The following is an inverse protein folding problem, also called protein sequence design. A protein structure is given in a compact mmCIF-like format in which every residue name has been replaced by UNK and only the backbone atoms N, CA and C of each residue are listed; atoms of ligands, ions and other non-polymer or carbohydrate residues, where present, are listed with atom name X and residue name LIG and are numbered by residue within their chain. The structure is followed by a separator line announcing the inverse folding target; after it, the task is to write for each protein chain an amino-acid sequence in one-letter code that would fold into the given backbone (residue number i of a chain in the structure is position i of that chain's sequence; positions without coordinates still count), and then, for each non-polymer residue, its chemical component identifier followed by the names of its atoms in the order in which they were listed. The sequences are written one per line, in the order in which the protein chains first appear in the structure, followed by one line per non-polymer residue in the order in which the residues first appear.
data_IF_483132477383
#
_entry.id   IF_483132477383
#
_cell.length_a   1.000
_cell.length_b   1.000
_cell.length_c   1.000
_cell.angle_alpha   90.00
_cell.angle_beta   90.00
_cell.angle_gamma   90.00
#
_symmetry.space_group_name_H-M   'P 1'
#
loop_
_entity.id
_entity.type
_entity.pdbx_description
1 polymer ?
#
# COMPACT_ATOMS: atom_id res chain seq x y z
N UNK A 1 -15.82 -8.91 11.13
CA UNK A 1 -15.51 -8.51 11.34
C UNK A 1 -13.73 -7.50 10.86
N UNK A 2 -13.26 -7.96 10.48
CA UNK A 2 -11.96 -7.92 9.94
C UNK A 2 -12.74 -7.70 8.58
N UNK A 3 -13.17 -7.15 7.57
CA UNK A 3 -13.35 -6.81 6.14
C UNK A 3 -14.16 -4.83 6.77
N UNK A 4 -14.44 -4.78 8.22
CA UNK A 4 -14.68 -3.42 7.69
C UNK A 4 -13.85 -2.40 8.71
N UNK A 5 -12.88 -3.73 8.90
CA UNK A 5 -11.29 -2.54 9.42
C UNK A 5 -10.81 -2.43 7.89
N UNK A 6 -10.56 -3.22 6.76
CA UNK A 6 -9.73 -2.56 5.70
C UNK A 6 -10.63 -1.41 5.35
N UNK A 7 -11.74 -1.75 5.24
CA UNK A 7 -12.40 -0.43 4.78
C UNK A 7 -12.64 0.69 5.03
N UNK A 8 -12.03 0.58 6.50
CA UNK A 8 -12.25 1.85 7.60
C UNK A 8 -10.76 3.09 6.62
N UNK A 9 -9.91 1.42 6.79
CA UNK A 9 -8.45 2.21 7.29
C UNK A 9 -7.90 2.54 5.46
N UNK A 10 -8.78 2.42 4.39
CA UNK A 10 -8.81 2.65 2.76
C UNK A 10 -9.18 4.08 3.06
N UNK A 11 -10.71 4.77 3.47
CA UNK A 11 -11.12 5.82 3.50
C UNK A 11 -10.54 6.83 4.34
N UNK A 12 -9.84 6.46 5.14
CA UNK A 12 -8.74 7.19 6.14
C UNK A 12 -7.98 7.82 5.37
N UNK A 13 -7.41 7.36 4.18
CA UNK A 13 -5.78 7.38 3.11
C UNK A 13 -6.67 8.46 2.62
N UNK A 14 -7.60 8.34 1.58
CA UNK A 14 -8.09 8.88 0.97
C UNK A 14 -8.62 10.94 1.37
N UNK A 15 -9.35 10.30 2.63
CA UNK A 15 -9.42 11.60 3.61
C UNK A 15 -8.37 12.32 3.92
N UNK A 16 -7.01 11.64 4.02
CA UNK A 16 -6.18 12.66 4.19
C UNK A 16 -5.38 13.10 3.78
N UNK A 17 -5.53 12.12 2.16
CA UNK A 17 -5.22 12.62 0.97
C UNK A 17 -6.32 14.35 0.50
N UNK A 18 -7.09 14.40 0.57
CA UNK A 18 -7.80 15.17 0.42
C UNK A 18 -7.50 16.24 1.14
N UNK A 19 -7.62 16.35 2.45
CA UNK A 19 -7.56 17.28 3.53
C UNK A 19 -6.33 17.77 3.34
N UNK A 20 -4.78 16.81 2.83
CA UNK A 20 -3.51 17.45 2.25
C UNK A 20 -3.76 18.10 0.87
N UNK A 21 -4.71 17.83 -0.21
CA UNK A 21 -4.50 18.35 -1.03
C UNK A 21 -5.46 19.89 -0.76
N UNK A 22 -6.38 20.14 -0.15
CA UNK A 22 -7.25 21.58 0.70
C UNK A 22 -6.00 22.28 1.28
N UNK A 23 -5.31 21.62 1.75
CA UNK A 23 -3.93 22.34 2.62
C UNK A 23 -3.03 22.59 1.82
N UNK A 24 -2.83 22.19 1.10
CA UNK A 24 -1.83 22.94 -0.28
C UNK A 24 -2.30 23.45 -1.43
N UNK A 25 -3.53 23.68 -1.38
CA UNK A 25 -4.49 24.75 -1.82
C UNK A 25 -4.51 25.73 -1.28
N UNK A 26 -5.03 26.13 0.18
CA UNK A 26 -4.73 26.84 0.88
C UNK A 26 -3.52 27.79 0.77
N UNK A 27 -2.64 26.54 1.62
CA UNK A 27 -1.43 27.47 1.45
C UNK A 27 -0.57 28.04 0.31
N UNK A 28 -0.98 27.79 -0.56
CA UNK A 28 -0.79 28.30 -2.18
C UNK A 28 -1.07 29.59 -2.09
N UNK A 29 -2.50 29.53 -1.98
CA UNK A 29 -3.44 30.94 -2.66
C UNK A 29 -2.94 31.66 -1.37
N UNK A 30 -2.56 31.72 0.07
CA UNK A 30 -1.74 32.65 1.11
C UNK A 30 -0.72 32.80 0.85
N UNK A 31 0.46 32.24 0.55
CA UNK A 31 1.71 32.56 0.72
C UNK A 31 2.34 32.72 -0.50
N UNK A 32 1.99 32.16 -2.21
CA UNK A 32 2.53 32.33 -3.28
C UNK A 32 1.88 33.65 -3.62
N UNK A 33 2.46 34.79 -4.33
CA UNK A 33 2.36 35.84 -5.03
C UNK A 33 2.70 35.96 -6.20
N UNK A 34 3.51 35.14 -6.53
CA UNK A 34 3.98 35.84 -8.12
C UNK A 34 2.98 33.43 -8.34
N UNK A 35 2.80 33.86 -10.16
CA UNK A 35 2.08 32.61 -10.89
C UNK A 35 1.41 31.56 -10.02
N UNK A 36 0.81 31.99 -8.72
CA UNK A 36 -0.36 31.22 -8.20
C UNK A 36 -1.21 30.47 -8.53
N UNK A 37 -1.67 30.57 -9.67
CA UNK A 37 -2.54 29.95 -10.76
C UNK A 37 -2.07 28.99 -11.63
N UNK A 38 -0.97 29.06 -11.97
CA UNK A 38 -0.05 27.98 -12.17
C UNK A 38 0.38 26.95 -11.61
N UNK A 39 0.95 27.46 -9.94
CA UNK A 39 1.42 26.40 -9.06
C UNK A 39 0.52 25.59 -8.15
N UNK A 40 -0.94 26.61 -8.04
CA UNK A 40 -1.98 26.18 -7.87
C UNK A 40 -2.16 24.66 -8.47
N UNK A 41 -2.20 24.91 -10.04
CA UNK A 41 -2.75 23.72 -10.90
C UNK A 41 -1.55 22.44 -10.86
N UNK A 42 -0.74 22.95 -10.90
CA UNK A 42 0.35 21.84 -10.92
C UNK A 42 0.05 20.86 -9.26
N UNK A 43 0.10 21.78 -7.98
CA UNK A 43 -0.19 20.91 -7.14
C UNK A 43 -1.13 20.17 -7.03
N UNK A 44 -2.57 20.50 -7.46
CA UNK A 44 -3.73 20.27 -7.83
C UNK A 44 -3.67 18.69 -8.30
N UNK A 45 -2.55 19.13 -9.70
CA UNK A 45 -2.74 17.70 -9.93
C UNK A 45 -1.47 16.82 -9.61
N UNK A 46 -0.34 17.19 -8.62
CA UNK A 46 0.57 16.46 -8.06
C UNK A 46 -0.64 15.43 -6.83
N UNK A 47 -1.05 16.83 -6.05
CA UNK A 47 -1.79 16.19 -4.54
C UNK A 47 -3.02 15.24 -4.96
N UNK A 48 -3.63 15.23 -6.53
CA UNK A 48 -4.71 14.59 -6.88
C UNK A 48 -4.76 13.38 -7.18
N UNK A 49 -3.22 13.01 -7.72
CA UNK A 49 -2.75 11.96 -8.23
C UNK A 49 -2.55 10.93 -7.43
N UNK A 50 -2.34 10.91 -5.63
CA UNK A 50 -2.47 10.37 -5.02
C UNK A 50 -4.11 9.54 -4.56
N UNK A 51 -5.10 10.34 -5.12
CA UNK A 51 -6.52 9.53 -5.20
C UNK A 51 -6.89 8.87 -5.98
N UNK A 52 -6.10 8.98 -7.20
CA UNK A 52 -6.12 7.62 -7.89
C UNK A 52 -4.93 6.64 -7.87
N UNK A 53 -4.79 6.85 -6.82
CA UNK A 53 -3.46 5.66 -6.20
C UNK A 53 -3.88 4.12 -6.57
N UNK A 54 -5.02 3.90 -6.33
CA UNK A 54 -5.79 2.48 -6.45
C UNK A 54 -5.92 2.16 -7.64
N UNK A 55 -5.60 2.56 -8.95
CA UNK A 55 -5.58 1.97 -9.85
C UNK A 55 -4.12 2.63 -10.32
N UNK A 56 -3.69 3.04 -10.34
CA UNK A 56 -1.81 2.86 -10.66
C UNK A 56 -0.79 3.17 -9.35
N UNK A 57 -0.98 2.64 -8.80
CA UNK A 57 -0.16 2.71 -7.55
C UNK A 57 0.92 3.13 -7.53
N UNK A 58 1.98 2.82 -8.63
CA UNK A 58 2.77 3.01 -8.91
C UNK A 58 3.36 4.51 -10.05
N UNK A 59 1.98 5.01 -10.27
CA UNK A 59 2.52 6.26 -11.11
C UNK A 59 2.11 7.52 -9.88
N UNK A 60 1.19 7.26 -8.81
CA UNK A 60 0.68 8.00 -8.08
C UNK A 60 2.19 8.83 -7.33
N UNK A 61 3.61 8.26 -6.45
CA UNK A 61 4.51 8.50 -6.19
C UNK A 61 5.47 9.27 -7.33
N UNK A 62 5.47 9.00 -8.66
CA UNK A 62 6.28 9.15 -9.61
C UNK A 62 5.71 10.86 -9.93
N UNK A 63 4.50 10.51 -9.86
CA UNK A 63 3.54 12.14 -10.25
C UNK A 63 3.80 13.20 -9.50
N UNK A 64 3.80 12.37 -8.23
CA UNK A 64 4.17 13.58 -6.79
C UNK A 64 5.71 14.04 -6.82
N UNK A 65 7.03 13.10 -7.73
CA UNK A 65 7.94 13.30 -7.80
C UNK A 65 8.33 14.65 -8.89
N UNK A 66 7.02 14.09 -10.28
CA UNK A 66 7.38 15.26 -11.46
C UNK A 66 6.80 16.30 -10.82
N UNK A 67 5.68 16.69 -10.21
CA UNK A 67 5.26 17.47 -9.62
C UNK A 67 5.81 18.65 -8.57
N UNK A 68 6.59 18.05 -7.81
CA UNK A 68 7.55 18.42 -7.21
C UNK A 68 9.37 18.94 -7.50
N UNK A 69 9.63 18.53 -8.93
CA UNK A 69 10.25 18.81 -9.98
C UNK A 69 9.60 20.17 -10.99
N UNK A 70 8.26 20.20 -11.15
CA UNK A 70 7.94 21.62 -12.02
C UNK A 70 7.72 22.52 -10.92
N UNK A 71 7.08 22.02 -9.74
CA UNK A 71 6.96 23.46 -8.69
C UNK A 71 8.67 23.85 -8.42
N UNK A 72 9.54 23.13 -8.22
CA UNK A 72 10.94 23.86 -8.03
C UNK A 72 11.02 24.44 -9.48
N UNK A 73 10.83 24.31 -10.59
CA UNK A 73 11.11 24.89 -11.84
C UNK A 73 10.20 26.52 -12.12
N UNK A 74 9.11 26.26 -11.54
CA UNK A 74 8.52 27.97 -11.41
C UNK A 74 8.70 28.19 -10.45
N UNK A 75 9.25 27.91 -9.36
CA UNK A 75 9.53 28.88 -8.35
C UNK A 75 10.06 28.15 -7.15
N UNK A 76 11.32 28.24 -6.85
CA UNK A 76 12.21 27.03 -6.04
C UNK A 76 11.91 27.91 -4.49
N UNK A 77 11.72 29.05 -4.81
CA UNK A 77 11.62 29.66 -2.88
C UNK A 77 10.39 29.17 -2.62
N UNK A 78 9.32 29.30 -3.54
CA UNK A 78 7.96 29.47 -2.79
C UNK A 78 7.26 27.62 -3.03
N UNK A 79 8.43 26.80 -3.60
CA UNK A 79 7.90 25.73 -3.56
C UNK A 79 9.07 25.20 -2.06
N UNK A 80 9.45 25.58 -1.71
CA UNK A 80 10.78 25.37 -0.17
C UNK A 80 9.44 25.76 1.01
N UNK A 81 8.67 26.88 0.30
CA UNK A 81 8.40 27.65 1.97
C UNK A 81 6.56 27.05 1.62
N UNK A 82 6.26 25.79 0.80
CA UNK A 82 5.23 25.17 0.90
C UNK A 82 4.97 24.06 1.90
N UNK A 83 5.04 24.37 2.85
CA UNK A 83 4.80 23.12 4.26
C UNK A 83 4.14 21.86 4.15
N UNK A 84 2.93 22.42 3.28
CA UNK A 84 1.98 21.34 3.15
C UNK A 84 2.57 20.31 1.93
N UNK A 85 3.60 21.06 1.16
CA UNK A 85 3.97 19.57 0.04
C UNK A 85 4.72 18.46 0.87
N UNK A 86 5.22 19.22 2.09
CA UNK A 86 6.09 17.89 3.20
C UNK A 86 5.37 16.79 2.96
N UNK A 87 4.08 17.27 3.84
CA UNK A 87 2.82 16.01 3.97
C UNK A 87 2.66 15.32 2.14
N UNK A 88 2.55 15.82 0.98
CA UNK A 88 2.26 14.81 0.39
C UNK A 88 3.51 14.20 -0.22
N UNK A 89 4.95 14.71 0.39
CA UNK A 89 5.81 13.92 0.03
C UNK A 89 5.59 12.22 0.90
N UNK A 90 5.47 12.63 2.27
CA UNK A 90 5.24 11.58 3.12
C UNK A 90 4.24 10.89 2.40
N UNK A 91 3.21 11.08 2.35
CA UNK A 91 1.54 9.70 1.26
C UNK A 91 2.24 9.49 0.26
N UNK A 92 3.15 10.23 -0.78
CA UNK A 92 3.80 9.26 -1.28
C UNK A 92 4.47 8.76 -1.39
N UNK A 93 5.65 8.46 -0.08
CA UNK A 93 6.22 7.77 0.24
C UNK A 93 5.61 6.20 1.01
N UNK A 94 4.41 6.64 1.45
CA UNK A 94 3.86 5.89 2.11
C UNK A 94 2.89 4.91 0.96
N UNK A 95 2.90 5.15 -0.17
CA UNK A 95 1.63 4.89 -1.06
C UNK A 95 3.43 3.97 -1.98
N UNK A 96 4.45 4.43 -2.04
CA UNK A 96 5.77 3.58 -2.50
C UNK A 96 6.13 2.38 -1.94
N UNK A 97 6.02 2.39 -0.33
CA UNK A 97 6.05 1.77 0.01
C UNK A 97 5.12 0.21 0.20
N UNK A 98 3.91 1.04 0.24
CA UNK A 98 2.95 -0.37 -0.24
C UNK A 98 2.99 -1.21 -1.39
N UNK A 99 3.61 -0.62 -2.38
CA UNK A 99 4.10 -1.67 -3.70
C UNK A 99 4.88 -3.07 -3.30
N UNK A 100 4.00 -4.20 -3.64
CA UNK A 100 4.44 -5.38 -3.22
C UNK A 100 6.27 -6.03 -4.30
N UNK A 101 5.99 -4.74 -5.28
CA UNK A 101 7.13 -5.55 -5.78
C UNK A 101 8.31 -3.87 -5.89
N UNK A 102 9.40 -4.89 -5.33
CA UNK A 102 10.72 -4.13 -4.79
C UNK A 102 11.35 -3.27 -5.49
N UNK A 103 11.13 -3.92 -6.94
CA UNK A 103 11.66 -2.30 -7.81
C UNK A 103 11.07 -1.44 -7.71
N UNK A 104 9.83 -1.55 -8.60
CA UNK A 104 8.69 -0.45 -8.08
C UNK A 104 8.62 0.00 -6.91
N UNK A 105 8.95 0.03 -5.57
CA UNK A 105 8.77 0.71 -4.34
C UNK A 105 10.57 0.99 -4.32
N UNK A 106 11.24 0.45 -4.72
CA UNK A 106 12.67 1.56 -4.90
C UNK A 106 12.53 2.43 -5.89
N UNK A 107 12.28 2.45 -6.70
CA UNK A 107 11.84 3.80 -7.85
C UNK A 107 11.02 4.52 -7.49
N UNK A 108 10.26 4.52 -6.45
CA UNK A 108 9.17 5.27 -6.39
C UNK A 108 10.01 5.83 -5.20
N UNK A 109 10.48 5.46 -4.24
CA UNK A 109 11.39 5.98 -3.25
C UNK A 109 12.38 7.21 -3.78
N UNK A 110 13.38 6.72 -4.61
CA UNK A 110 14.42 7.12 -5.39
C UNK A 110 13.57 8.80 -6.16
N UNK A 111 12.47 8.39 -6.45
CA UNK A 111 11.84 9.45 -7.19
C UNK A 111 11.46 10.82 -6.49
N UNK A 112 11.03 10.09 -5.39
CA UNK A 112 10.29 11.12 -4.51
C UNK A 112 10.97 11.75 -3.65
N UNK A 113 12.71 10.61 -3.02
CA UNK A 113 13.52 11.52 -2.91
C UNK A 113 14.71 12.62 -3.62
N UNK A 114 14.39 12.47 -4.65
CA UNK A 114 15.54 13.49 -5.72
C UNK A 114 14.49 14.24 -5.95
N UNK A 115 13.16 13.93 -6.37
CA UNK A 115 12.47 15.47 -6.51
C UNK A 115 12.00 16.51 -5.21
N UNK A 116 11.63 16.05 -3.94
CA UNK A 116 12.21 16.59 -2.92
C UNK A 116 13.58 17.01 -2.20
N UNK A 117 14.63 16.23 -2.83
CA UNK A 117 16.22 16.94 -2.70
C UNK A 117 15.98 18.14 -3.56
N UNK A 118 15.48 17.94 -4.80
CA UNK A 118 15.97 19.55 -5.86
C UNK A 118 15.07 20.82 -5.37
N UNK A 119 13.98 20.49 -4.59
CA UNK A 119 13.05 21.78 -3.77
C UNK A 119 14.15 22.39 -2.77
N UNK A 120 15.07 21.52 -2.22
CA UNK A 120 16.18 22.35 -0.81
C UNK A 120 17.08 22.57 -1.79
N UNK A 121 17.78 21.97 -2.41
CA UNK A 121 19.33 22.40 -3.50
C UNK A 121 18.69 23.62 -4.04
N UNK A 122 17.63 23.99 -4.62
CA UNK A 122 17.31 25.16 -5.39
C UNK A 122 16.47 26.18 -4.99
N UNK A 123 16.21 25.83 -3.40
CA UNK A 123 15.91 27.02 -2.69
C UNK A 123 17.15 27.89 -1.97
N UNK A 124 16.93 29.18 -2.38
CA UNK A 124 17.72 30.15 -1.64
C UNK A 124 18.02 29.76 0.28
N UNK A 125 19.38 30.15 0.38
CA UNK A 125 19.37 30.36 1.67
C UNK A 125 19.44 28.72 2.85
N UNK A 126 19.17 28.01 2.16
CA UNK A 126 18.89 26.90 2.44
C UNK A 126 20.43 25.99 3.05
N UNK A 127 20.27 25.85 4.37
CA UNK A 127 21.50 24.72 4.75
C UNK A 127 21.29 23.38 4.39
N UNK A 128 22.51 22.69 4.07
CA UNK A 128 22.24 21.25 3.56
C UNK A 128 21.92 20.79 4.75
N UNK A 129 21.83 20.62 5.79
CA UNK A 129 21.33 19.87 7.17
C UNK A 129 19.86 19.78 6.57
N UNK A 130 19.38 20.38 6.42
CA UNK A 130 17.34 20.67 5.75
C UNK A 130 17.58 19.34 4.84
N UNK A 131 18.26 19.17 4.40
CA UNK A 131 18.50 17.67 3.28
C UNK A 131 17.92 16.14 4.32
N UNK A 132 18.41 16.52 5.86
CA UNK A 132 18.74 15.29 6.68
C UNK A 132 17.08 14.93 7.13
N UNK A 133 16.59 16.28 7.48
CA UNK A 133 15.29 16.06 8.19
C UNK A 133 14.70 16.51 7.14
N UNK A 134 14.21 16.24 5.59
CA UNK A 134 13.60 15.56 4.94
C UNK A 134 13.84 14.30 4.48
N UNK A 135 14.93 14.18 4.29
CA UNK A 135 15.67 12.22 4.10
C UNK A 135 15.15 11.28 5.07
N UNK A 136 15.13 11.64 6.88
CA UNK A 136 14.59 10.77 7.74
C UNK A 136 13.35 10.58 8.04
N UNK A 137 12.16 11.49 7.61
CA UNK A 137 10.87 11.16 7.82
C UNK A 137 10.41 9.98 6.60
N UNK A 138 10.61 10.72 5.35
CA UNK A 138 10.43 10.46 3.74
C UNK A 138 10.27 8.64 4.33
N UNK A 139 12.20 8.22 4.32
CA UNK A 139 12.57 6.76 4.56
C UNK A 139 12.21 5.89 5.64
N UNK A 140 11.91 6.73 6.21
CA UNK A 140 11.30 6.31 7.71
C UNK A 140 9.90 6.02 7.39
N UNK A 141 8.76 6.62 6.82
CA UNK A 141 7.61 6.85 6.34
C UNK A 141 7.63 5.35 5.07
N UNK A 142 8.53 5.42 4.61
CA UNK A 142 8.65 4.32 3.85
C UNK A 142 8.70 3.02 4.37
N UNK A 143 9.85 2.93 5.22
CA UNK A 143 10.27 1.97 5.55
C UNK A 143 9.19 1.59 6.61
N UNK A 144 8.35 2.26 7.51
CA UNK A 144 7.08 1.76 7.93
C UNK A 144 5.98 1.23 6.95
N UNK A 145 6.09 1.94 5.85
CA UNK A 145 5.02 1.20 4.98
C UNK A 145 5.45 -0.03 4.15
N UNK A 146 6.49 -0.28 4.24
CA UNK A 146 6.96 -1.39 3.26
C UNK A 146 6.84 -2.54 4.39
N UNK A 147 7.33 -2.48 5.79
CA UNK A 147 7.02 -3.13 7.17
C UNK A 147 5.35 -3.77 7.18
N UNK A 148 4.53 -2.82 7.24
CA UNK A 148 3.40 -2.99 7.24
C UNK A 148 2.90 -3.97 6.42
N UNK A 149 2.99 -3.33 4.97
CA UNK A 149 2.52 -4.03 3.80
C UNK A 149 3.10 -5.85 3.86
N UNK A 150 4.30 -5.51 4.41
CA UNK A 150 5.04 -7.43 4.36
C UNK A 150 4.48 -8.12 5.33
N UNK A 151 4.10 -7.35 6.39
CA UNK A 151 3.11 -8.06 7.47
C UNK A 151 2.51 -8.71 7.52
N UNK A 152 1.71 -7.44 6.78
CA UNK A 152 0.54 -8.20 6.63
C UNK A 152 -0.06 -9.29 5.05
N UNK A 153 0.45 -8.77 4.70
CA UNK A 153 1.12 -9.96 3.11
C UNK A 153 1.30 -11.60 3.72
N UNK A 154 2.27 -11.82 5.01
CA UNK A 154 2.52 -12.72 5.62
C UNK A 154 1.76 -13.22 6.20
N UNK A 155 0.90 -12.14 6.91
CA UNK A 155 -0.43 -12.70 7.68
C UNK A 155 -1.19 -13.67 7.21
N UNK A 156 -1.51 -13.33 6.23
CA UNK A 156 -2.48 -13.27 4.57
C UNK A 156 -2.00 -14.82 4.12
N UNK A 157 -0.92 -15.02 3.96
CA UNK A 157 -0.28 -16.02 3.82
C UNK A 157 -0.43 -17.15 4.74
N UNK A 158 -0.19 -17.07 5.96
CA UNK A 158 -0.54 -17.72 6.90
C UNK A 158 -1.57 -18.41 7.00
N UNK A 159 -2.89 -17.45 7.17
CA UNK A 159 -4.44 -17.93 7.01
C UNK A 159 -4.85 -18.73 6.07
N UNK A 160 -4.47 -18.51 4.82
CA UNK A 160 -4.56 -18.97 3.65
C UNK A 160 -4.06 -20.53 3.79
N UNK A 161 -2.48 -20.95 4.15
CA UNK A 161 -1.78 -21.82 4.59
C UNK A 161 -2.93 -22.64 5.59
N UNK A 162 -3.21 -21.99 6.63
CA UNK A 162 -4.23 -22.86 7.99
C UNK A 162 -5.17 -23.27 7.60
N UNK A 163 -5.84 -22.46 6.29
CA UNK A 163 -7.26 -23.23 6.24
C UNK A 163 -7.37 -24.47 4.72
N UNK A 164 -6.44 -23.97 4.14
CA UNK A 164 -5.98 -25.15 3.14
C UNK A 164 -5.30 -26.47 3.65
N UNK A 165 -4.68 -26.12 4.97
CA UNK A 165 -4.72 -27.60 5.88
C UNK A 165 -5.70 -28.24 6.66
N UNK A 166 -6.62 -27.66 7.04
CA UNK A 166 -7.66 -27.81 7.52
C UNK A 166 -8.76 -28.62 6.61
N UNK A 167 -8.88 -27.89 5.64
CA UNK A 167 -9.68 -28.48 3.95
C UNK A 167 -9.25 -29.70 3.77
N UNK A 168 -8.03 -30.20 3.92
CA UNK A 168 -6.98 -31.37 3.67
C UNK A 168 -7.27 -32.65 4.95
N UNK A 169 -6.90 -31.77 6.26
CA UNK A 169 -7.34 -32.60 7.29
C UNK A 169 -9.15 -33.67 7.28
N UNK A 170 -9.77 -32.59 7.11
CA UNK A 170 -10.79 -32.80 6.65
C UNK A 170 -11.55 -33.92 5.63
N UNK A 171 -10.88 -33.67 4.05
CA UNK A 171 -10.76 -34.52 3.13
C UNK A 171 -10.24 -35.95 3.59
N UNK A 172 -9.38 -36.12 4.27
CA UNK A 172 -8.55 -37.21 4.66
C UNK A 172 -9.43 -37.96 5.98
N UNK A 173 -10.00 -37.14 7.03
CA UNK A 173 -11.20 -37.80 7.70
C UNK A 173 -12.16 -38.23 6.59
N UNK A 174 -12.64 -37.74 5.71
CA UNK A 174 -13.82 -38.36 5.06
C UNK A 174 -13.67 -39.86 3.82
N UNK A 175 -12.19 -39.66 3.56
CA UNK A 175 -11.32 -40.73 2.59
C UNK A 175 -11.47 -41.87 4.01
N UNK A 176 -11.27 -41.79 4.72
CA UNK A 176 -10.75 -42.63 5.63
C UNK A 176 -12.38 -43.04 6.15
N UNK A 177 -13.30 -42.33 6.14
CA UNK A 177 -15.01 -42.86 6.84
C UNK A 177 -15.54 -43.49 5.09
N UNK A 178 -15.47 -43.50 3.92
CA UNK A 178 -15.75 -44.02 2.97
C UNK A 178 -15.00 -45.35 2.97
N UNK A 179 -13.22 -45.03 3.19
CA UNK A 179 -12.49 -46.55 3.35
C UNK A 179 -13.47 -47.75 4.41
N UNK A 180 -13.35 -47.33 5.71
CA UNK A 180 -14.16 -48.26 6.49
C UNK A 180 -15.63 -48.50 6.26
N UNK A 181 -16.44 -47.81 5.92
CA UNK A 181 -17.64 -47.97 5.45
C UNK A 181 -17.89 -48.77 4.14
N UNK A 182 -16.68 -49.44 3.27
CA UNK A 182 -16.64 -50.17 2.25
C UNK A 182 -16.27 -51.69 2.37
N UNK A 183 -15.13 -51.62 3.82
CA UNK A 183 -14.61 -52.58 4.46
C UNK A 183 -15.62 -53.19 5.28
N UNK A 184 -16.24 -52.64 5.98
CA UNK A 184 -17.67 -53.43 6.93
C UNK A 184 -18.43 -53.72 5.76
N UNK A 185 -18.57 -53.19 4.43
CA UNK A 185 -19.51 -53.29 4.03
C UNK A 185 -18.86 -54.90 3.21
N UNK A 186 -18.05 -55.26 2.90
CA UNK A 186 -17.03 -56.44 2.16
C UNK A 186 -17.24 -57.38 3.40
N UNK A 187 -17.23 -57.24 4.43
CA UNK A 187 -17.60 -58.23 5.69
C UNK A 187 -18.30 -57.97 5.94
N UNK A 188 -19.56 -57.80 6.33
CA UNK A 188 -20.78 -57.98 5.93
C UNK A 188 -21.43 -58.93 5.50
N UNK A 189 -20.96 -58.58 3.97
CA UNK A 189 -21.78 -59.26 2.70
C UNK A 189 -21.25 -60.51 3.07
N UNK A 190 -19.67 -60.85 2.85
CA UNK A 190 -19.04 -61.95 3.25
C UNK A 190 -19.81 -62.97 4.29
N UNK A 191 -19.60 -62.49 5.54
CA UNK A 191 -20.25 -62.97 6.76
C UNK A 191 -22.17 -63.81 6.26
N UNK A 192 -22.90 -62.48 6.23
CA UNK A 192 -24.00 -63.33 5.38
C UNK A 192 -24.20 -64.42 4.21
N UNK A 193 -23.34 -63.84 3.35
CA UNK A 193 -22.92 -65.28 2.28
C UNK A 193 -22.88 -66.43 3.25
N UNK A 194 -22.08 -66.47 4.11
CA UNK A 194 -21.48 -67.81 4.50
C UNK A 194 -22.77 -68.24 5.54
N UNK A 195 -23.39 -67.53 6.05
CA UNK A 195 -24.44 -68.32 6.93
C UNK A 195 -25.53 -68.29 6.06
N UNK A 196 -26.07 -68.10 4.84
CA UNK A 196 -26.78 -68.55 4.02
C UNK A 196 -26.89 -70.12 3.71
N UNK A 197 -25.43 -70.13 3.93
CA UNK A 197 -24.86 -71.00 3.05
C UNK A 197 -24.74 -72.66 3.84
N UNK A 198 -24.72 -72.41 5.39
CA UNK A 198 -25.04 -73.11 6.19
C UNK A 198 -26.38 -73.53 6.55
N UNK A 199 -27.30 -72.78 6.32
CA UNK A 199 -28.71 -72.43 7.17
C UNK A 199 -29.38 -73.11 5.52
N UNK A 200 -28.95 -73.79 4.57
CA UNK A 200 -29.94 -74.49 3.08
C UNK A 200 -29.06 -75.97 3.31
#
# INVERSE_FOLDING_TARGET
MLRRLGWAREHVFEGIALIGVVLTQVDIWSNVETDRSRMAAVALCTAGALLFRRRAPFAAPLVVAAGALVLTALDAAAAYNTDTMFVVLLLACWAGGSLLDLRQAAVALLAVLVGGWTVFIRAPDVPWTELLWLTFPLSGVFAISVAATRHSERARLAEERAARSEEQAQRAVDDERSRIARELHDVIAHSVSVMTVQAG
#
